data_IF_510420327818
#
_entry.id   IF_510420327818
#
_cell.length_a   1.000
_cell.length_b   1.000
_cell.length_c   1.000
_cell.angle_alpha   90.00
_cell.angle_beta   90.00
_cell.angle_gamma   90.00
#
_symmetry.space_group_name_H-M   'P 1'
#
loop_
_entity.id
_entity.type
_entity.pdbx_description
1 polymer ?
#
# COMPACT_ATOMS: atom_id res chain seq x y z
N UNK A 1 9.44 -14.86 8.40
CA UNK A 1 10.05 -16.09 7.75
C UNK A 1 11.13 -15.34 6.76
N UNK A 2 12.18 -15.76 6.49
CA UNK A 2 13.65 -14.88 6.14
C UNK A 2 12.96 -15.05 4.67
N UNK A 3 12.67 -14.14 3.82
CA UNK A 3 12.12 -13.46 2.51
C UNK A 3 12.74 -14.79 1.56
N UNK A 4 13.69 -14.79 1.59
CA UNK A 4 14.39 -16.30 0.67
C UNK A 4 13.55 -17.31 0.89
N UNK A 5 13.44 -17.99 1.73
CA UNK A 5 13.15 -19.22 2.35
C UNK A 5 11.40 -19.40 1.22
N UNK A 6 10.63 -17.80 1.74
CA UNK A 6 9.76 -17.48 0.66
C UNK A 6 9.86 -18.07 -0.65
N UNK A 7 10.85 -17.16 -1.58
CA UNK A 7 10.96 -16.73 -2.78
C UNK A 7 11.04 -18.59 -3.33
N UNK A 8 11.93 -19.35 -2.72
CA UNK A 8 12.46 -20.50 -3.36
C UNK A 8 11.40 -21.65 -3.00
N UNK A 9 10.72 -21.20 -1.95
CA UNK A 9 9.34 -22.38 -1.92
C UNK A 9 8.11 -21.64 -3.25
N UNK A 10 8.19 -20.56 -3.56
CA UNK A 10 7.52 -20.12 -4.30
C UNK A 10 7.96 -20.21 -6.34
N UNK A 11 8.88 -20.16 -6.08
CA UNK A 11 9.43 -20.58 -7.35
C UNK A 11 10.78 -21.54 -7.78
N UNK A 12 11.21 -22.20 -6.80
CA UNK A 12 12.14 -23.46 -6.91
C UNK A 12 11.45 -24.65 -7.14
N UNK A 13 12.65 -25.34 -7.86
CA UNK A 13 11.77 -27.07 -8.22
C UNK A 13 11.87 -27.78 -6.99
N UNK A 14 11.12 -28.53 -6.10
CA UNK A 14 11.96 -29.27 -5.12
C UNK A 14 12.37 -30.48 -5.97
N UNK A 15 13.13 -31.35 -4.88
CA UNK A 15 13.34 -32.51 -5.30
C UNK A 15 12.81 -33.45 -4.88
N UNK A 16 12.14 -34.62 -6.00
CA UNK A 16 11.15 -35.26 -5.96
C UNK A 16 11.75 -36.96 -4.97
N UNK A 17 10.88 -37.72 -4.68
CA UNK A 17 11.42 -38.43 -3.90
C UNK A 17 11.59 -39.81 -4.91
N UNK A 18 11.83 -40.69 -4.08
CA UNK A 18 12.01 -42.37 -5.03
C UNK A 18 11.30 -42.80 -5.58
N UNK A 19 11.31 -42.83 -7.15
CA UNK A 19 10.34 -43.22 -7.48
C UNK A 19 9.09 -42.53 -8.34
N UNK A 20 9.39 -40.92 -7.63
CA UNK A 20 8.02 -39.52 -8.45
C UNK A 20 9.30 -39.38 -9.48
N UNK A 21 8.41 -38.88 -10.22
CA UNK A 21 8.74 -37.31 -11.53
C UNK A 21 8.07 -36.23 -10.99
N UNK A 22 9.32 -35.25 -10.80
CA UNK A 22 8.73 -33.93 -10.62
C UNK A 22 9.09 -33.10 -11.64
N UNK A 23 8.17 -32.24 -12.35
CA UNK A 23 8.27 -31.79 -13.40
C UNK A 23 7.93 -30.48 -12.98
N UNK A 24 9.01 -29.50 -13.36
CA UNK A 24 8.54 -27.76 -13.41
C UNK A 24 8.89 -26.70 -14.17
N UNK A 25 7.56 -26.27 -14.19
CA UNK A 25 8.16 -24.74 -15.18
C UNK A 25 8.87 -23.79 -14.95
N UNK A 26 9.93 -23.29 -15.40
CA UNK A 26 10.43 -22.06 -15.15
C UNK A 26 9.50 -21.00 -16.04
N UNK A 27 9.46 -19.90 -14.76
CA UNK A 27 8.50 -18.45 -14.86
C UNK A 27 9.10 -17.79 -16.35
N UNK A 28 8.80 -17.30 -16.79
CA UNK A 28 8.93 -16.66 -18.34
C UNK A 28 9.58 -15.57 -17.98
N UNK A 29 10.53 -15.04 -18.93
CA UNK A 29 11.19 -13.56 -18.93
C UNK A 29 10.51 -12.50 -18.41
N UNK A 30 9.09 -12.25 -18.30
CA UNK A 30 8.19 -11.75 -18.27
C UNK A 30 8.48 -11.00 -16.82
N UNK A 31 8.65 -12.19 -15.90
CA UNK A 31 8.00 -12.75 -14.42
C UNK A 31 9.42 -12.23 -13.67
N UNK A 32 10.95 -12.15 -13.87
CA UNK A 32 12.23 -11.98 -13.94
C UNK A 32 12.08 -10.66 -12.48
N UNK A 33 11.61 -9.47 -12.91
CA UNK A 33 11.34 -8.28 -12.16
C UNK A 33 10.20 -8.49 -11.32
N UNK A 34 9.26 -9.48 -11.77
CA UNK A 34 7.56 -9.14 -10.77
C UNK A 34 7.82 -10.06 -9.68
N UNK A 35 7.24 -9.68 -8.59
CA UNK A 35 6.56 -10.68 -7.47
C UNK A 35 5.98 -11.91 -7.68
N UNK A 36 6.79 -13.13 -7.14
CA UNK A 36 6.07 -14.21 -7.77
C UNK A 36 4.54 -14.46 -7.52
N UNK A 37 3.66 -15.26 -8.49
CA UNK A 37 2.35 -14.87 -8.49
C UNK A 37 1.56 -15.71 -7.31
N UNK A 38 2.19 -16.71 -6.66
CA UNK A 38 1.99 -17.53 -4.98
C UNK A 38 2.27 -16.03 -4.24
N UNK A 39 3.31 -15.33 -4.11
CA UNK A 39 3.70 -13.98 -3.37
C UNK A 39 2.67 -12.86 -3.24
N UNK A 40 2.12 -12.81 -4.56
CA UNK A 40 1.31 -11.56 -4.90
C UNK A 40 -0.11 -11.20 -3.73
N UNK A 41 -0.64 -10.45 -2.90
CA UNK A 41 -1.58 -10.49 -2.49
C UNK A 41 -2.71 -10.49 -2.94
N UNK A 42 -3.97 -11.15 -2.63
CA UNK A 42 -4.82 -11.52 -3.24
C UNK A 42 -5.99 -10.09 -2.86
N UNK A 43 -5.61 -9.47 -4.00
CA UNK A 43 -6.04 -8.03 -4.11
C UNK A 43 -5.22 -6.80 -3.78
N UNK A 44 -4.88 -5.80 -4.54
CA UNK A 44 -4.73 -4.33 -3.97
C UNK A 44 -5.55 -4.28 -2.95
N UNK A 45 -4.88 -4.07 -1.39
CA UNK A 45 -5.35 -4.07 -0.13
C UNK A 45 -5.43 -2.27 -0.04
N UNK A 46 -6.57 -1.46 -0.76
CA UNK A 46 -6.71 -0.22 -0.26
C UNK A 46 -7.16 -0.14 1.44
N UNK A 47 -6.79 -1.00 1.86
CA UNK A 47 -8.16 -1.13 3.41
C UNK A 47 -7.05 -1.84 4.31
N UNK A 48 -5.73 -1.63 4.05
CA UNK A 48 -4.40 -2.13 5.11
C UNK A 48 -4.64 -0.41 5.46
N UNK A 49 -5.20 -0.40 6.84
CA UNK A 49 -5.84 1.02 7.56
C UNK A 49 -4.41 1.31 8.20
N UNK A 50 -3.69 -0.11 8.24
CA UNK A 50 -2.12 0.02 9.37
C UNK A 50 -0.91 0.47 9.16
N UNK A 51 -0.95 0.26 7.39
CA UNK A 51 0.14 1.00 6.47
C UNK A 51 0.06 1.78 5.92
N UNK A 52 0.71 3.04 6.31
CA UNK A 52 0.47 4.54 5.42
C UNK A 52 1.49 4.08 4.50
N UNK A 53 0.44 4.40 3.45
CA UNK A 53 1.07 4.29 2.01
C UNK A 53 2.06 5.57 1.77
N UNK A 54 3.24 5.87 0.95
CA UNK A 54 4.13 6.84 0.76
C UNK A 54 2.90 7.70 0.37
N UNK A 55 1.83 8.00 -0.63
CA UNK A 55 0.54 9.01 -1.25
C UNK A 55 0.14 9.45 0.15
N UNK A 56 -0.22 8.44 1.35
CA UNK A 56 -1.33 8.92 2.48
C UNK A 56 -0.31 9.33 3.19
N UNK A 57 1.46 9.47 3.48
CA UNK A 57 2.07 10.30 4.19
C UNK A 57 2.77 11.55 3.62
N UNK A 58 2.50 11.74 2.12
CA UNK A 58 2.65 12.93 1.65
C UNK A 58 1.46 13.96 1.53
N UNK A 59 0.53 13.33 1.26
CA UNK A 59 -0.90 14.04 1.55
C UNK A 59 -0.74 14.83 2.72
N UNK A 60 -0.18 14.07 4.09
CA UNK A 60 -0.11 14.64 5.32
C UNK A 60 1.00 16.15 5.17
N UNK A 61 1.36 15.75 4.23
CA UNK A 61 2.56 16.69 4.33
C UNK A 61 2.04 18.19 3.52
N UNK A 62 0.72 17.78 2.55
CA UNK A 62 0.16 18.95 2.17
C UNK A 62 -0.90 19.51 2.96
N UNK A 63 -1.51 19.08 3.69
CA UNK A 63 -2.54 19.46 4.97
C UNK A 63 -1.51 20.71 5.18
N UNK A 64 -2.17 21.85 5.61
CA UNK A 64 -1.84 23.14 5.85
C UNK A 64 -1.18 23.22 7.41
N UNK A 65 -0.07 23.48 7.62
CA UNK A 65 0.51 23.91 8.79
C UNK A 65 -0.13 24.41 9.69
N UNK A 66 0.66 24.69 10.92
CA UNK A 66 -0.24 24.98 11.68
C UNK A 66 -0.91 26.00 11.71
N UNK A 67 -0.75 27.01 11.26
CA UNK A 67 -1.70 28.40 11.33
C UNK A 67 -1.28 28.92 9.72
N UNK A 68 -2.25 29.74 8.94
CA UNK A 68 -2.68 29.92 7.75
C UNK A 68 -4.09 29.45 7.14
N UNK A 69 -4.09 30.11 5.95
CA UNK A 69 -5.57 29.46 4.93
C UNK A 69 -5.54 27.84 5.00
N UNK A 70 -6.62 27.27 5.63
CA UNK A 70 -6.36 25.91 5.49
C UNK A 70 -6.04 25.40 6.73
N UNK A 71 -5.29 25.87 7.57
CA UNK A 71 -5.13 25.13 8.97
C UNK A 71 -6.80 25.27 10.04
N UNK A 72 -6.79 24.66 11.02
CA UNK A 72 -8.06 25.33 12.10
C UNK A 72 -7.68 25.73 13.12
N UNK A 73 -6.52 26.90 12.86
CA UNK A 73 -5.79 27.83 13.78
C UNK A 73 -6.89 29.05 14.26
N UNK A 74 -6.97 29.56 15.09
CA UNK A 74 -7.14 30.70 15.62
C UNK A 74 -6.55 32.21 15.34
N UNK A 75 -5.15 31.71 15.17
CA UNK A 75 -4.04 32.33 14.48
C UNK A 75 -3.79 32.34 13.02
N UNK A 76 -3.34 33.78 12.66
CA UNK A 76 -3.04 33.41 10.81
C UNK A 76 -4.31 33.96 10.58
N UNK A 77 -4.17 34.44 8.90
CA UNK A 77 -4.81 34.96 7.52
C UNK A 77 -6.12 33.37 7.54
N UNK A 78 -7.00 33.18 7.92
CA UNK A 78 -7.94 32.74 7.31
C UNK A 78 -7.75 31.57 7.91
N UNK A 79 -7.17 31.00 8.87
CA UNK A 79 -7.21 29.75 9.82
C UNK A 79 -8.59 29.41 10.15
N UNK A 80 -9.10 30.68 10.61
CA UNK A 80 -10.59 30.04 11.32
C UNK A 80 -11.77 29.28 10.46
N UNK A 81 -11.44 29.65 9.27
CA UNK A 81 -12.26 28.74 8.10
C UNK A 81 -11.46 27.38 7.21
N UNK A 82 -10.59 27.07 7.74
CA UNK A 82 -10.07 25.24 7.59
C UNK A 82 -10.60 24.64 8.24
N UNK A 83 -11.11 24.47 9.76
CA UNK A 83 -11.62 23.96 10.40
C UNK A 83 -12.79 23.46 9.27
N UNK A 84 -13.80 23.85 8.94
CA UNK A 84 -15.09 23.63 8.44
C UNK A 84 -14.23 22.75 6.51
N UNK A 85 -13.28 23.39 6.02
CA UNK A 85 -12.95 22.50 4.67
C UNK A 85 -12.21 21.53 5.54
N UNK A 86 -12.07 20.95 6.29
CA UNK A 86 -11.54 19.82 6.60
C UNK A 86 -12.35 19.37 6.90
N UNK A 87 -13.54 19.13 7.83
CA UNK A 87 -14.90 18.40 7.75
C UNK A 87 -15.39 18.05 6.26
N UNK A 88 -15.59 19.30 5.61
CA UNK A 88 -15.98 18.61 4.07
C UNK A 88 -14.95 17.92 3.44
N UNK A 89 -13.71 17.65 3.22
CA UNK A 89 -12.64 16.59 2.70
C UNK A 89 -12.35 15.70 3.57
N UNK A 90 -13.06 15.14 4.39
CA UNK A 90 -13.15 14.21 5.33
C UNK A 90 -14.57 13.54 5.24
N UNK A 91 -15.58 14.30 4.52
CA UNK A 91 -16.60 13.69 4.20
C UNK A 91 -16.23 13.37 2.70
N UNK A 92 -16.02 13.73 2.00
CA UNK A 92 -15.32 13.52 0.14
C UNK A 92 -14.92 12.29 0.61
N UNK A 93 -14.06 12.11 1.31
CA UNK A 93 -12.86 10.73 1.40
C UNK A 93 -13.90 9.73 2.16
N UNK A 94 -14.54 9.80 3.19
CA UNK A 94 -15.59 9.19 4.02
C UNK A 94 -16.50 8.03 2.60
N UNK A 95 -17.03 9.07 1.49
CA UNK A 95 -17.84 8.64 0.71
C UNK A 95 -17.22 7.98 -0.96
N UNK A 96 -16.17 8.64 -1.00
CA UNK A 96 -14.97 7.88 -2.32
C UNK A 96 -14.60 6.92 -1.63
N UNK A 97 -14.59 6.00 -0.47
CA UNK A 97 -14.45 4.61 0.56
C UNK A 97 -15.58 3.60 0.30
N UNK A 98 -16.57 3.96 -0.06
CA UNK A 98 -17.63 3.29 -0.35
C UNK A 98 -18.32 3.09 -1.68
#
# INVERSE_FOLDING_TARGET
MPLGKAIDAALGCPRGRAGEIVVCRRSGASGRYRIPEALRPNGFDYVQEDIDGVSRERHRLLEGGESGIGSCSPSGASGASGCLSQKFRAWEQQRAGH
#
